data_IF_564893004143
#
_entry.id   IF_564893004143
#
_cell.length_a   1.000
_cell.length_b   1.000
_cell.length_c   1.000
_cell.angle_alpha   90.00
_cell.angle_beta   90.00
_cell.angle_gamma   90.00
#
_symmetry.space_group_name_H-M   'P 1'
#
loop_
_entity.id
_entity.type
_entity.pdbx_description
1 polymer ?
#
# COMPACT_ATOMS: atom_id res chain seq x y z
N UNK A 1 30.33 6.75 -10.15
CA UNK A 1 29.36 7.59 -9.65
C UNK A 1 27.80 6.60 -9.74
N UNK A 2 27.40 6.52 -8.77
CA UNK A 2 25.79 5.96 -8.53
C UNK A 2 25.42 6.90 -9.32
N UNK A 3 24.00 6.72 -10.56
CA UNK A 3 23.46 7.54 -10.79
C UNK A 3 21.91 8.01 -9.92
N UNK A 4 22.86 9.31 -9.85
CA UNK A 4 21.48 9.91 -8.91
C UNK A 4 19.90 10.24 -9.52
N UNK A 5 19.80 9.30 -10.74
CA UNK A 5 18.53 9.50 -11.10
C UNK A 5 17.19 9.12 -10.14
N UNK A 6 16.79 10.12 -9.65
CA UNK A 6 14.92 9.74 -8.84
C UNK A 6 14.49 10.27 -9.73
N UNK A 7 13.68 9.53 -10.53
CA UNK A 7 12.45 9.57 -11.19
C UNK A 7 11.84 10.51 -10.30
N UNK A 8 11.04 11.42 -11.12
CA UNK A 8 10.14 12.72 -10.54
C UNK A 8 8.76 11.72 -10.13
N UNK A 9 7.76 12.41 -9.28
CA UNK A 9 6.29 11.50 -9.24
C UNK A 9 5.74 11.66 -10.38
N UNK A 10 5.78 11.85 -11.34
CA UNK A 10 5.25 12.66 -12.12
C UNK A 10 5.80 11.15 -13.05
N UNK A 11 7.18 10.79 -13.48
CA UNK A 11 7.63 9.76 -14.06
C UNK A 11 7.16 8.84 -13.43
N UNK A 12 7.28 8.17 -11.86
CA UNK A 12 7.46 7.29 -10.79
C UNK A 12 5.31 6.70 -11.50
N UNK A 13 4.32 8.40 -11.68
CA UNK A 13 3.16 7.69 -12.04
C UNK A 13 2.53 7.25 -13.17
N UNK A 14 3.60 8.08 -14.11
CA UNK A 14 3.31 7.17 -15.63
C UNK A 14 4.15 5.67 -15.72
N UNK A 15 5.44 5.04 -14.80
CA UNK A 15 5.63 4.34 -14.97
C UNK A 15 4.87 3.50 -14.23
N UNK A 16 4.41 3.71 -13.14
CA UNK A 16 3.13 2.46 -12.60
C UNK A 16 2.19 2.58 -13.62
N UNK A 17 1.12 3.53 -13.80
CA UNK A 17 0.34 3.80 -15.09
C UNK A 17 0.24 2.70 -16.26
N UNK A 18 1.40 2.56 -16.76
CA UNK A 18 2.02 1.75 -18.16
C UNK A 18 2.01 0.03 -17.38
N UNK A 19 1.81 0.20 -16.14
CA UNK A 19 2.29 -1.51 -16.09
C UNK A 19 0.64 -1.90 -15.55
N UNK A 20 -0.26 -0.84 -15.36
CA UNK A 20 -1.29 -1.37 -14.65
C UNK A 20 -1.38 -1.31 -13.04
N UNK A 21 -0.32 -0.78 -11.99
CA UNK A 21 0.40 -1.33 -10.98
C UNK A 21 -0.08 0.28 -9.93
N UNK A 22 -0.73 1.06 -10.53
CA UNK A 22 -1.04 2.48 -10.39
C UNK A 22 -2.03 2.46 -8.92
N UNK A 23 -2.66 1.48 -9.10
CA UNK A 23 -4.09 1.19 -7.98
C UNK A 23 -3.66 0.12 -6.97
N UNK A 24 -2.41 -0.14 -7.05
CA UNK A 24 -2.12 -0.64 -5.57
C UNK A 24 -1.45 -0.18 -4.61
N UNK A 25 -2.81 0.25 -3.28
CA UNK A 25 -2.20 0.64 -2.35
C UNK A 25 -0.52 0.82 -1.57
N UNK A 26 0.32 0.16 -1.86
CA UNK A 26 1.38 0.36 -1.79
C UNK A 26 2.30 1.45 -2.69
N UNK A 27 1.98 1.66 -3.81
CA UNK A 27 2.66 2.02 -5.23
C UNK A 27 2.03 3.37 -5.09
N UNK A 28 0.48 3.93 -4.36
CA UNK A 28 0.08 5.06 -3.93
C UNK A 28 0.79 5.93 -2.74
N UNK A 29 1.56 4.99 -2.11
CA UNK A 29 2.01 5.16 -0.47
C UNK A 29 3.64 5.79 -1.40
N UNK A 30 4.54 4.78 -2.38
CA UNK A 30 5.67 5.92 -3.04
C UNK A 30 5.40 6.72 -3.64
N UNK A 31 4.30 7.19 -4.38
CA UNK A 31 4.26 8.35 -4.94
C UNK A 31 3.96 9.42 -3.57
N UNK A 32 2.75 8.94 -3.17
CA UNK A 32 3.28 10.29 -1.61
C UNK A 32 4.17 10.75 -1.28
N UNK A 33 5.38 9.92 -1.03
CA UNK A 33 6.54 10.02 -0.58
C UNK A 33 7.16 11.02 -1.55
N UNK A 34 7.21 10.36 -2.92
CA UNK A 34 7.98 11.25 -3.77
C UNK A 34 7.34 12.24 -3.87
N UNK A 35 6.15 12.71 -3.82
CA UNK A 35 5.79 13.58 -4.17
C UNK A 35 6.12 15.20 -2.91
N UNK A 36 5.98 14.69 -1.53
CA UNK A 36 6.57 14.89 -0.60
C UNK A 36 7.97 15.59 -0.49
N UNK A 37 8.66 14.35 -0.94
CA UNK A 37 10.05 14.72 -0.82
C UNK A 37 10.56 16.00 -1.91
N UNK A 38 9.76 15.93 -3.17
CA UNK A 38 9.77 16.88 -3.92
C UNK A 38 9.42 18.70 -3.49
N UNK A 39 8.49 18.64 -2.58
CA UNK A 39 7.66 19.49 -2.21
C UNK A 39 8.51 20.03 -0.73
N UNK A 40 9.86 19.17 -0.14
CA UNK A 40 9.90 19.18 1.04
C UNK A 40 10.85 20.69 1.00
N UNK A 41 11.70 21.25 0.46
CA UNK A 41 12.54 22.68 0.23
C UNK A 41 11.60 23.72 -0.12
N UNK A 42 9.84 23.48 -0.19
CA UNK A 42 9.24 24.57 -0.41
C UNK A 42 8.30 24.30 1.13
N UNK A 43 8.47 23.52 1.78
CA UNK A 43 7.53 23.11 3.00
C UNK A 43 8.18 24.17 4.44
N UNK A 44 7.01 24.05 5.29
CA UNK A 44 7.88 24.48 6.51
C UNK A 44 8.36 22.60 7.17
N UNK A 45 9.74 22.98 7.66
CA UNK A 45 10.42 21.34 8.11
C UNK A 45 8.89 20.99 9.03
N UNK A 46 8.68 21.18 10.02
CA UNK A 46 7.72 20.51 10.58
C UNK A 46 6.27 20.29 10.43
N UNK A 47 6.09 20.64 9.28
CA UNK A 47 4.58 20.40 8.23
C UNK A 47 5.09 19.02 7.50
N UNK A 48 6.14 19.09 7.03
CA UNK A 48 6.79 17.87 6.40
C UNK A 48 7.12 16.69 7.14
N UNK A 49 7.93 16.97 8.02
CA UNK A 49 7.92 15.61 9.43
C UNK A 49 6.82 15.54 9.53
N UNK A 50 5.67 16.11 10.07
CA UNK A 50 4.41 15.37 10.53
C UNK A 50 3.96 14.57 9.37
N UNK A 51 3.93 15.08 7.94
CA UNK A 51 3.29 14.56 6.53
C UNK A 51 3.98 13.32 6.32
N UNK A 52 5.14 12.95 6.68
CA UNK A 52 5.82 11.98 6.75
C UNK A 52 5.67 11.04 7.49
N UNK A 53 5.41 11.65 8.85
CA UNK A 53 4.94 10.49 10.01
C UNK A 53 3.30 9.71 9.82
N UNK A 54 2.54 10.71 9.27
CA UNK A 54 1.18 10.38 8.80
C UNK A 54 1.68 9.18 8.05
N UNK A 55 2.25 9.20 5.85
CA UNK A 55 2.59 8.31 5.30
C UNK A 55 2.62 7.12 5.59
N UNK A 56 3.87 7.57 6.52
CA UNK A 56 4.11 5.85 7.88
C UNK A 56 3.13 5.39 8.72
N UNK A 57 2.43 6.03 9.17
CA UNK A 57 0.97 5.53 9.37
C UNK A 57 0.42 4.71 8.88
N UNK A 58 -0.19 5.27 7.81
CA UNK A 58 -0.53 5.06 6.06
C UNK A 58 -0.39 3.44 6.30
N UNK A 59 1.25 3.15 5.74
CA UNK A 59 1.90 2.51 5.21
C UNK A 59 1.65 0.56 6.05
N UNK A 60 1.97 1.48 8.09
CA UNK A 60 1.77 0.58 8.66
C UNK A 60 -0.11 -0.25 8.71
N UNK A 61 -1.10 0.56 8.19
CA UNK A 61 -2.10 0.19 8.32
C UNK A 61 -2.43 -0.84 7.36
N UNK A 62 -1.56 -0.56 6.28
CA UNK A 62 -1.72 -1.20 5.25
C UNK A 62 -1.35 -2.76 5.33
N UNK A 63 -0.57 -2.71 6.71
CA UNK A 63 -0.15 -4.27 6.49
C UNK A 63 -0.72 -4.88 7.30
N UNK A 64 -1.51 -4.28 8.41
CA UNK A 64 -2.70 -5.31 9.10
C UNK A 64 -3.71 -5.94 8.13
N UNK A 65 -4.08 -4.35 6.99
CA UNK A 65 -5.05 -5.49 6.18
C UNK A 65 -4.58 -6.59 5.40
N UNK A 66 -3.64 -6.82 4.79
CA UNK A 66 -3.09 -7.44 4.35
C UNK A 66 -3.44 -9.12 5.33
N UNK A 67 -3.26 -9.66 6.60
CA UNK A 67 -3.14 -9.82 7.47
C UNK A 67 -4.55 -11.43 7.06
N UNK A 68 -3.45 -12.48 6.89
CA UNK A 68 -5.01 -13.59 6.53
C UNK A 68 -5.56 -13.14 4.98
N UNK A 69 -4.92 -12.35 3.99
CA UNK A 69 -5.63 -11.93 2.57
C UNK A 69 -4.28 -12.13 1.70
N UNK A 70 -3.04 -12.47 2.32
CA UNK A 70 -1.48 -12.90 1.83
C UNK A 70 -1.94 -13.18 -0.12
N UNK A 71 -2.03 -14.28 -0.24
CA UNK A 71 -2.53 -14.91 -1.17
C UNK A 71 -3.11 -14.44 -2.45
N UNK A 72 -4.21 -13.49 -2.09
CA UNK A 72 -5.05 -12.67 -2.62
C UNK A 72 -4.29 -11.26 -2.88
N UNK A 73 -3.77 -10.25 -2.37
CA UNK A 73 -2.71 -9.46 -2.56
C UNK A 73 -1.63 -9.39 -3.19
N UNK A 74 -1.00 -10.54 -2.93
CA UNK A 74 0.05 -11.10 -3.56
C UNK A 74 0.29 -12.01 -4.54
N UNK A 75 -0.98 -13.06 -4.34
CA UNK A 75 -1.36 -14.33 -5.33
C UNK A 75 -2.02 -13.89 -6.57
N UNK A 76 -2.65 -13.10 -6.57
CA UNK A 76 -4.12 -12.75 -7.24
C UNK A 76 -5.59 -13.89 -7.14
N UNK A 77 -5.10 -14.75 -6.18
CA UNK A 77 -6.03 -15.70 -5.67
C UNK A 77 -6.89 -15.06 -4.50
N UNK A 78 -8.60 -14.76 -4.78
CA UNK A 78 -9.20 -14.51 -4.03
C UNK A 78 -9.07 -15.49 -3.02
N UNK A 79 -9.09 -15.63 -1.83
CA UNK A 79 -9.55 -16.75 -0.43
C UNK A 79 -10.30 -16.06 0.10
N UNK A 80 -11.88 -16.87 0.03
CA UNK A 80 -12.95 -16.66 1.15
C UNK A 80 -12.16 -16.40 2.18
N UNK A 81 -12.63 -16.10 3.42
CA UNK A 81 -12.84 -16.76 4.85
C UNK A 81 -13.16 -17.96 4.95
N UNK A 82 -12.35 -18.29 5.58
CA UNK A 82 -12.86 -20.11 5.62
C UNK A 82 -14.13 -19.83 6.59
N UNK A 83 -15.56 -19.94 6.39
CA UNK A 83 -16.34 -20.53 7.28
C UNK A 83 -16.00 -20.94 8.26
N UNK A 84 -15.59 -20.54 9.37
CA UNK A 84 -15.84 -21.10 11.03
C UNK A 84 -17.46 -21.04 11.32
N UNK A 85 -18.74 -22.02 10.56
CA UNK A 85 -19.36 -21.96 10.89
C UNK A 85 -19.90 -23.38 10.75
N UNK A 86 -20.27 -24.77 11.59
CA UNK A 86 -20.70 -25.66 11.22
C UNK A 86 -21.93 -25.38 10.26
N UNK A 87 -22.10 -26.25 9.00
CA UNK A 87 -23.02 -26.01 8.28
C UNK A 87 -24.41 -26.46 8.91
N UNK A 88 -26.01 -25.60 8.80
CA UNK A 88 -27.18 -26.26 9.52
C UNK A 88 -27.27 -27.79 9.28
N UNK A 89 -27.10 -28.55 10.34
CA UNK A 89 -27.20 -30.13 10.10
C UNK A 89 -26.39 -31.00 10.54
N UNK A 90 -25.24 -30.43 11.20
CA UNK A 90 -23.52 -30.96 10.99
C UNK A 90 -23.52 -32.03 11.94
N UNK A 91 -22.85 -33.21 12.26
CA UNK A 91 -23.27 -34.21 13.68
C UNK A 91 -22.70 -33.73 15.01
N UNK A 92 -22.11 -32.11 15.36
CA UNK A 92 -22.16 -31.48 16.73
C UNK A 92 -23.43 -30.82 16.76
N UNK A 93 -24.75 -30.46 15.78
CA UNK A 93 -26.39 -30.04 16.02
C UNK A 93 -27.32 -31.53 16.35
N UNK A 94 -26.79 -32.71 16.25
CA UNK A 94 -27.82 -33.67 17.19
C UNK A 94 -27.07 -33.96 18.22
#
# INVERSE_FOLDING_TARGET
MPSDFQPSSEDLARYLEQRGELSKPWNLQMLRLQVLKEAKDSMDPQDYVTKVQEAHADLMRLGQFWKGREAEVFGGTYQPPELIEPLPGSPEDR
#
